data_IF_143936384192
#
_entry.id   IF_143936384192
#
_cell.length_a   1.000
_cell.length_b   1.000
_cell.length_c   1.000
_cell.angle_alpha   90.00
_cell.angle_beta   90.00
_cell.angle_gamma   90.00
#
_symmetry.space_group_name_H-M   'P 1'
#
loop_
_entity.id
_entity.type
_entity.pdbx_description
1 polymer ?
#
# COMPACT_ATOMS: atom_id res chain seq x y z
N UNK A 1 -0.99 0.76 -19.95
CA UNK A 1 0.00 0.36 -19.26
C UNK A 1 0.78 -1.17 -20.33
N UNK A 2 1.95 -1.43 -20.10
CA UNK A 2 2.87 -1.86 -21.08
C UNK A 2 2.60 -3.32 -20.58
N UNK A 3 1.95 -4.05 -21.59
CA UNK A 3 1.71 -5.32 -21.25
C UNK A 3 3.11 -6.05 -21.19
N UNK A 4 4.21 -6.23 -21.63
CA UNK A 4 5.01 -6.39 -21.81
C UNK A 4 5.82 -6.38 -20.46
N UNK A 5 5.68 -5.36 -19.84
CA UNK A 5 6.64 -4.83 -18.58
C UNK A 5 5.82 -5.61 -17.46
N UNK A 6 6.60 -5.84 -16.37
CA UNK A 6 6.46 -5.97 -15.01
C UNK A 6 6.98 -5.13 -14.18
N UNK A 7 6.11 -4.29 -13.94
CA UNK A 7 6.47 -2.99 -12.66
C UNK A 7 6.71 -3.69 -11.48
N UNK A 8 7.41 -2.91 -10.32
CA UNK A 8 8.09 -2.80 -8.90
C UNK A 8 8.16 -1.22 -8.55
N UNK A 9 8.35 -1.19 -7.24
CA UNK A 9 9.01 0.11 -6.86
C UNK A 9 9.93 -0.68 -5.50
N UNK A 10 10.91 0.40 -5.28
CA UNK A 10 12.00 -0.03 -4.27
C UNK A 10 11.32 0.53 -3.01
N UNK A 11 10.69 0.45 -1.99
CA UNK A 11 10.12 0.69 -0.99
C UNK A 11 10.65 0.41 0.80
N UNK A 12 10.57 0.99 1.21
CA UNK A 12 10.76 0.84 3.12
C UNK A 12 9.68 0.77 3.94
N UNK A 13 9.14 -0.28 5.21
CA UNK A 13 7.73 0.16 5.47
C UNK A 13 8.21 0.45 6.91
N UNK A 14 7.30 1.56 7.44
CA UNK A 14 8.06 1.99 8.81
C UNK A 14 6.36 2.06 9.54
N UNK A 15 6.34 1.42 10.66
CA UNK A 15 5.50 1.74 11.91
C UNK A 15 5.41 3.16 12.44
N UNK A 16 4.38 3.75 12.14
CA UNK A 16 4.40 5.32 12.75
C UNK A 16 4.28 5.23 14.47
N UNK A 17 3.51 4.05 15.08
CA UNK A 17 3.54 3.91 16.51
C UNK A 17 4.50 3.59 16.96
N UNK A 18 5.40 2.69 16.27
CA UNK A 18 6.73 2.26 16.74
C UNK A 18 7.69 3.53 16.81
N UNK A 19 7.98 4.41 15.76
CA UNK A 19 8.74 5.75 15.37
C UNK A 19 8.56 6.90 16.30
N UNK A 20 6.77 6.92 16.29
CA UNK A 20 6.30 7.89 17.54
C UNK A 20 6.29 7.94 18.63
N UNK A 21 6.37 6.76 19.25
CA UNK A 21 6.84 6.47 20.49
C UNK A 21 7.91 6.89 21.46
N UNK A 22 9.21 7.22 20.48
CA UNK A 22 10.31 7.85 21.41
C UNK A 22 11.05 6.98 22.28
N UNK A 23 10.26 5.38 21.95
CA UNK A 23 10.64 4.45 23.17
C UNK A 23 12.18 4.09 22.77
N UNK A 24 13.05 4.03 23.98
CA UNK A 24 14.19 3.30 23.94
C UNK A 24 15.02 1.97 23.42
N UNK A 25 15.64 2.12 22.63
CA UNK A 25 16.51 0.97 21.63
C UNK A 25 15.21 1.48 19.74
N UNK A 26 14.61 2.55 19.82
CA UNK A 26 13.90 3.14 18.48
C UNK A 26 15.09 3.94 17.67
N UNK A 27 15.86 3.56 16.82
CA UNK A 27 16.36 4.69 15.87
C UNK A 27 15.72 6.05 15.56
N UNK A 28 16.41 6.74 15.31
CA UNK A 28 15.85 8.59 15.32
C UNK A 28 15.66 8.02 13.92
N UNK A 29 14.63 8.75 13.61
CA UNK A 29 13.73 8.63 12.18
C UNK A 29 14.42 9.25 11.21
N UNK A 30 15.02 10.38 11.57
CA UNK A 30 16.22 10.66 10.18
C UNK A 30 17.09 10.05 10.15
N UNK A 31 18.04 8.73 10.97
CA UNK A 31 18.75 7.71 10.54
C UNK A 31 18.50 6.33 9.52
N UNK A 32 16.67 6.41 10.04
CA UNK A 32 15.83 5.66 9.28
C UNK A 32 16.03 5.70 7.76
N UNK A 33 15.56 7.34 7.57
CA UNK A 33 15.22 7.74 6.61
C UNK A 33 16.27 8.07 5.47
N UNK A 34 17.61 8.34 5.85
CA UNK A 34 18.82 8.21 5.51
C UNK A 34 19.44 6.73 5.11
N UNK A 35 19.12 5.58 5.99
CA UNK A 35 19.44 4.46 5.67
C UNK A 35 19.10 3.91 4.41
N UNK A 36 17.39 4.50 4.25
CA UNK A 36 16.18 3.86 3.31
C UNK A 36 16.60 4.04 2.22
N UNK A 37 17.31 5.62 1.96
CA UNK A 37 17.67 6.28 0.83
C UNK A 37 18.84 5.77 0.30
N UNK A 38 20.51 5.41 1.04
CA UNK A 38 21.31 4.69 1.39
C UNK A 38 21.16 3.31 0.29
N UNK A 39 19.91 2.97 0.82
CA UNK A 39 19.71 1.54 -0.21
C UNK A 39 19.21 1.49 -1.14
N UNK A 40 18.35 2.77 -1.71
CA UNK A 40 17.68 3.17 -2.81
C UNK A 40 16.44 3.02 -3.12
N UNK A 41 15.72 2.76 -1.31
CA UNK A 41 14.61 3.12 -1.89
C UNK A 41 13.64 4.76 -2.30
N UNK A 42 12.96 4.67 -3.13
CA UNK A 42 12.58 5.72 -3.89
C UNK A 42 10.74 5.96 -2.88
N UNK A 43 10.46 4.80 -1.74
CA UNK A 43 9.03 5.29 -1.27
C UNK A 43 9.29 4.93 0.07
N UNK A 44 8.85 5.89 1.41
CA UNK A 44 8.94 5.12 2.40
C UNK A 44 7.04 5.08 2.68
N UNK A 45 6.62 4.10 2.95
CA UNK A 45 5.00 3.60 3.38
C UNK A 45 5.04 3.82 5.13
N UNK A 46 4.49 4.79 5.16
CA UNK A 46 4.30 4.74 6.90
C UNK A 46 2.78 4.48 7.16
N UNK A 47 2.88 3.79 8.22
CA UNK A 47 1.26 3.64 8.93
C UNK A 47 0.87 3.03 10.07
N UNK A 48 -0.08 3.75 11.13
CA UNK A 48 -0.08 3.41 12.03
C UNK A 48 -0.34 4.64 12.98
N UNK A 49 -1.59 4.61 13.98
CA UNK A 49 -1.09 5.56 14.86
C UNK A 49 -0.57 6.62 15.59
N UNK A 50 -0.30 7.86 15.63
CA UNK A 50 0.73 8.16 16.91
C UNK A 50 0.11 7.75 18.45
N UNK A 51 0.96 7.64 19.19
CA UNK A 51 0.33 7.72 20.53
C UNK A 51 -0.57 8.89 20.86
N UNK A 52 -1.43 8.54 22.00
CA UNK A 52 -2.15 9.59 22.30
C UNK A 52 -1.82 10.91 22.93
N UNK A 53 -0.57 10.64 23.49
CA UNK A 53 0.38 11.67 24.16
C UNK A 53 1.27 12.72 23.09
N UNK A 54 1.22 11.97 22.28
CA UNK A 54 1.85 12.68 21.20
C UNK A 54 1.04 14.43 21.08
N UNK A 55 2.37 15.26 20.53
CA UNK A 55 2.11 16.40 20.08
C UNK A 55 0.71 16.68 19.27
N UNK A 56 -0.10 17.52 19.00
CA UNK A 56 -1.64 17.58 17.91
C UNK A 56 -0.88 17.50 16.46
N UNK A 57 0.19 18.15 16.55
CA UNK A 57 0.84 17.73 14.91
C UNK A 57 1.65 17.04 14.79
N UNK A 58 1.92 16.00 15.18
CA UNK A 58 2.61 15.16 15.57
C UNK A 58 2.39 14.20 14.24
N UNK A 59 1.63 14.06 13.38
CA UNK A 59 1.71 13.41 11.71
C UNK A 59 2.29 14.69 11.29
N UNK A 60 2.26 16.33 11.37
CA UNK A 60 2.81 16.65 10.30
C UNK A 60 4.33 17.00 10.52
N UNK A 61 4.72 16.57 11.90
CA UNK A 61 6.27 16.66 12.24
C UNK A 61 6.99 15.57 11.45
N UNK A 62 6.32 14.49 11.42
CA UNK A 62 6.90 13.33 11.36
C UNK A 62 6.84 13.17 9.58
N UNK A 63 6.27 13.79 8.27
CA UNK A 63 7.00 13.99 7.27
C UNK A 63 7.73 15.20 6.94
N UNK A 64 7.42 16.71 7.88
CA UNK A 64 8.37 17.46 7.59
C UNK A 64 9.66 17.07 8.21
N UNK A 65 9.74 16.05 8.83
CA UNK A 65 11.25 15.28 9.06
C UNK A 65 11.88 14.40 7.73
N UNK A 66 11.15 13.74 7.51
CA UNK A 66 11.48 12.96 6.49
C UNK A 66 11.47 14.00 5.15
N UNK A 67 10.63 14.78 4.71
CA UNK A 67 11.08 15.80 3.70
C UNK A 67 12.41 16.30 4.07
N UNK A 68 13.10 16.72 4.97
CA UNK A 68 14.41 17.40 5.75
C UNK A 68 15.20 16.69 5.22
N UNK A 69 15.44 15.33 5.32
CA UNK A 69 16.42 14.62 5.18
C UNK A 69 16.42 13.81 4.11
N UNK A 70 15.08 13.72 3.25
CA UNK A 70 15.22 12.92 1.80
C UNK A 70 13.86 13.68 0.82
N UNK A 71 14.32 15.01 0.55
CA UNK A 71 13.01 15.81 -0.35
C UNK A 71 12.89 14.85 -1.62
N UNK A 72 13.53 14.22 -1.85
CA UNK A 72 13.54 13.37 -3.42
C UNK A 72 12.25 12.07 -2.92
N UNK A 73 12.34 11.45 -1.50
CA UNK A 73 11.91 10.10 -1.21
C UNK A 73 9.87 10.53 -1.01
N UNK A 74 9.51 9.69 -1.92
CA UNK A 74 7.90 9.92 -1.76
C UNK A 74 7.27 9.40 -0.29
N UNK A 75 6.74 10.14 0.23
CA UNK A 75 6.23 9.70 1.23
C UNK A 75 4.67 8.90 0.92
N UNK A 76 4.49 7.82 1.10
CA UNK A 76 3.34 7.15 1.20
C UNK A 76 2.63 6.98 2.85
N UNK A 77 1.66 8.01 3.21
CA UNK A 77 1.75 8.02 4.49
C UNK A 77 -0.05 8.28 4.88
N UNK A 78 -0.26 7.40 6.00
CA UNK A 78 -1.46 7.71 6.96
C UNK A 78 -2.59 7.41 5.99
N UNK A 79 -2.74 6.00 6.39
CA UNK A 79 -4.20 5.62 5.97
C UNK A 79 -5.75 6.69 6.27
N UNK A 80 -6.72 6.41 5.71
CA UNK A 80 -7.93 7.42 6.27
C UNK A 80 -8.12 7.35 7.91
N UNK A 81 -7.86 6.27 8.72
CA UNK A 81 -8.34 6.72 10.28
C UNK A 81 -7.26 7.51 10.77
N UNK A 82 -6.09 7.41 10.29
CA UNK A 82 -4.76 8.96 10.48
C UNK A 82 -5.14 9.55 10.25
N UNK A 83 -6.03 10.06 8.61
CA UNK A 83 -5.77 11.14 8.47
C UNK A 83 -6.84 12.12 9.04
N UNK A 84 -8.03 11.28 9.77
CA UNK A 84 -8.97 11.36 10.68
C UNK A 84 -8.72 12.08 12.11
N UNK A 85 -7.45 11.39 12.50
CA UNK A 85 -7.33 11.31 14.03
C UNK A 85 -6.16 12.81 13.79
N UNK A 86 -5.56 13.10 12.50
CA UNK A 86 -4.55 13.91 12.15
C UNK A 86 -5.31 15.79 12.50
N UNK A 87 -6.06 15.45 11.32
CA UNK A 87 -7.18 16.47 11.87
C UNK A 87 -8.20 16.70 12.73
N UNK A 88 -8.41 15.74 13.76
CA UNK A 88 -9.31 15.73 15.00
C UNK A 88 -8.29 16.37 16.20
N UNK A 89 -6.92 16.38 15.87
CA UNK A 89 -6.01 16.23 16.89
C UNK A 89 -5.75 18.17 16.39
N UNK A 90 -5.41 18.45 15.31
CA UNK A 90 -5.32 19.37 14.61
C UNK A 90 -6.18 20.51 15.19
N UNK A 91 -7.78 20.43 14.81
CA UNK A 91 -8.62 20.72 14.69
C UNK A 91 -9.23 21.45 14.04
N UNK A 92 -8.69 20.92 12.64
CA UNK A 92 -8.86 21.24 11.60
C UNK A 92 -9.79 20.29 10.58
N UNK A 93 -10.28 20.82 9.31
CA UNK A 93 -10.68 20.03 8.24
C UNK A 93 -9.99 18.51 7.81
N UNK A 94 -10.34 17.96 7.36
CA UNK A 94 -9.74 16.49 6.81
C UNK A 94 -8.95 17.25 5.26
N UNK A 95 -9.81 18.00 4.56
CA UNK A 95 -8.91 18.82 3.36
C UNK A 95 -7.66 19.98 3.88
N UNK A 96 -8.00 20.54 4.55
CA UNK A 96 -7.05 21.45 5.13
C UNK A 96 -5.87 20.85 5.76
N UNK A 97 -5.58 19.69 6.74
CA UNK A 97 -4.55 19.15 7.37
C UNK A 97 -4.37 18.22 5.86
N UNK A 98 -4.83 17.94 4.92
CA UNK A 98 -3.98 17.25 3.34
C UNK A 98 -3.29 18.23 3.01
N UNK A 99 -3.87 19.21 2.23
CA UNK A 99 -3.25 20.31 2.12
C UNK A 99 -2.02 20.76 2.26
N UNK A 100 -1.99 20.99 4.01
CA UNK A 100 -0.59 21.21 4.75
C UNK A 100 0.05 20.03 4.54
N UNK A 101 -0.23 18.67 4.93
CA UNK A 101 0.43 17.73 5.12
C UNK A 101 1.44 17.67 3.68
N UNK A 102 0.39 17.83 2.19
CA UNK A 102 1.14 17.86 1.37
C UNK A 102 1.87 18.98 0.79
N UNK A 103 2.01 19.92 1.30
CA UNK A 103 3.11 21.22 1.29
C UNK A 103 4.23 20.78 1.64
N UNK A 104 3.56 20.06 2.97
CA UNK A 104 5.21 19.78 3.65
C UNK A 104 5.72 18.52 2.88
N UNK A 105 5.16 17.67 2.26
CA UNK A 105 5.82 16.85 1.56
C UNK A 105 5.33 15.02 1.45
N UNK A 106 3.91 15.35 1.95
CA UNK A 106 3.42 13.91 1.95
C UNK A 106 3.00 13.80 0.49
N UNK A 107 3.37 12.73 -0.31
CA UNK A 107 3.09 12.33 -1.70
C UNK A 107 2.24 11.45 -1.45
N UNK A 108 1.14 10.55 -0.99
CA UNK A 108 0.40 10.09 -1.35
C UNK A 108 -0.54 9.12 0.14
N UNK A 109 -1.46 8.62 -0.28
CA UNK A 109 -2.32 8.23 0.96
C UNK A 109 -2.85 7.24 1.32
N UNK A 110 -2.46 5.85 1.39
CA UNK A 110 -2.34 4.47 1.92
C UNK A 110 -4.34 4.06 1.53
N UNK A 111 -4.55 3.49 0.82
CA UNK A 111 -5.99 3.08 0.78
C UNK A 111 -6.36 1.73 1.86
N UNK A 112 -5.17 1.11 2.36
CA UNK A 112 -5.26 -0.27 2.95
C UNK A 112 -6.69 -0.30 3.94
N UNK A 113 -7.14 1.16 4.50
CA UNK A 113 -8.19 0.34 5.83
C UNK A 113 -9.28 0.39 4.55
N UNK A 114 -9.27 0.01 3.69
CA UNK A 114 -10.50 -0.27 2.90
C UNK A 114 -11.51 -1.35 3.39
N UNK A 115 -10.47 -2.23 3.47
CA UNK A 115 -10.39 -4.02 4.05
C UNK A 115 -11.43 -4.18 2.25
N UNK A 116 -12.74 -4.69 2.93
CA UNK A 116 -13.87 -4.44 2.06
C UNK A 116 -15.14 -3.42 2.04
N UNK A 117 -15.47 -2.78 1.51
CA UNK A 117 -16.44 -1.46 1.41
C UNK A 117 -17.86 -1.80 1.36
N UNK A 118 -17.87 -2.54 2.83
CA UNK A 118 -19.76 -3.11 2.92
C UNK A 118 -19.87 -2.98 4.83
N UNK A 119 -20.58 -1.92 5.22
CA UNK A 119 -20.14 -1.56 6.79
C UNK A 119 -20.60 -2.96 7.66
N UNK A 120 -21.19 -3.85 7.12
CA UNK A 120 -21.89 -4.91 8.10
C UNK A 120 -20.47 -6.01 8.03
N UNK A 121 -19.62 -6.41 6.87
CA UNK A 121 -18.33 -7.26 7.00
C UNK A 121 -17.49 -6.15 7.22
N UNK A 122 -17.02 -4.72 7.38
CA UNK A 122 -16.19 -4.27 8.37
C UNK A 122 -16.29 -4.05 9.70
N UNK A 123 -17.57 -4.13 10.52
CA UNK A 123 -17.78 -4.01 11.39
C UNK A 123 -17.48 -5.54 12.34
N UNK A 124 -17.87 -6.31 11.61
CA UNK A 124 -17.77 -7.73 11.98
C UNK A 124 -16.30 -7.96 11.65
N UNK A 125 -15.46 -7.70 10.68
CA UNK A 125 -13.56 -8.15 10.52
C UNK A 125 -13.48 -7.35 11.60
N UNK A 126 -13.75 -6.23 11.91
CA UNK A 126 -12.50 -5.24 13.02
C UNK A 126 -13.41 -5.20 14.27
N UNK A 127 -14.55 -6.22 14.85
CA UNK A 127 -15.29 -6.15 16.18
C UNK A 127 -16.08 -5.20 16.42
N UNK A 128 -16.41 -4.33 15.43
CA UNK A 128 -16.87 -2.71 15.69
C UNK A 128 -16.25 -1.42 15.33
N UNK A 129 -14.91 -1.88 15.52
CA UNK A 129 -14.07 -0.26 15.31
C UNK A 129 -13.47 0.36 14.20
N UNK A 130 -14.10 -0.53 13.15
CA UNK A 130 -14.04 0.25 11.60
C UNK A 130 -14.56 1.06 11.42
N UNK A 131 -14.76 2.24 10.53
CA UNK A 131 -15.12 3.60 10.57
C UNK A 131 -15.97 2.94 9.68
N UNK A 132 -17.49 3.90 9.32
CA UNK A 132 -17.98 3.54 8.50
C UNK A 132 -17.70 3.49 7.01
N UNK A 133 -17.89 3.15 5.82
CA UNK A 133 -17.24 3.65 4.39
C UNK A 133 -17.61 4.79 3.99
N UNK A 134 -18.72 5.37 4.36
CA UNK A 134 -18.48 6.33 3.84
C UNK A 134 -17.44 7.32 4.75
N UNK A 135 -16.99 7.44 5.64
CA UNK A 135 -15.79 8.32 6.39
C UNK A 135 -14.06 7.83 5.94
N UNK A 136 -14.55 6.40 5.30
CA UNK A 136 -13.29 5.99 4.26
C UNK A 136 -13.26 7.11 3.06
N UNK A 137 -14.43 6.73 2.56
CA UNK A 137 -14.76 7.91 0.83
C UNK A 137 -14.39 8.98 0.96
N UNK A 138 -14.92 9.57 2.42
CA UNK A 138 -14.38 11.20 1.91
C UNK A 138 -13.17 11.24 2.79
N UNK A 139 -12.56 10.96 3.37
CA UNK A 139 -10.80 10.74 3.63
C UNK A 139 -9.75 10.53 2.42
N UNK A 140 -10.64 9.72 1.43
CA UNK A 140 -9.60 9.66 -0.03
C UNK A 140 -10.29 10.25 -1.26
N UNK A 141 -11.49 10.85 -1.23
CA UNK A 141 -12.42 12.01 -1.98
C UNK A 141 -11.29 13.14 -1.57
N UNK A 142 -10.83 13.87 -0.53
CA UNK A 142 -10.30 14.85 0.49
C UNK A 142 -9.06 15.21 -0.13
N UNK A 143 -8.53 13.48 -0.02
CA UNK A 143 -6.98 13.43 -0.16
C UNK A 143 -6.88 13.80 -2.06
N UNK A 144 -7.36 12.95 -3.23
CA UNK A 144 -7.84 13.35 -4.26
C UNK A 144 -8.30 14.86 -4.54
N UNK A 145 -9.02 15.65 -3.90
CA UNK A 145 -9.55 16.89 -4.25
C UNK A 145 -8.53 17.83 -3.69
N UNK A 146 -7.68 17.98 -2.91
CA UNK A 146 -5.94 18.59 -2.76
C UNK A 146 -4.70 18.11 -3.76
N UNK A 147 -4.93 17.20 -4.25
CA UNK A 147 -4.02 16.72 -5.53
C UNK A 147 -3.13 15.51 -5.18
N UNK A 148 -3.68 14.99 -4.14
CA UNK A 148 -2.82 13.67 -3.40
C UNK A 148 -3.36 12.53 -4.11
N UNK A 149 -3.22 11.57 -4.92
CA UNK A 149 -3.31 10.21 -5.04
C UNK A 149 -3.44 9.60 -4.22
N UNK A 150 -3.86 8.21 -4.33
CA UNK A 150 -4.12 7.28 -2.99
C UNK A 150 -3.63 5.53 -4.07
N UNK A 151 -3.77 4.63 -2.89
CA UNK A 151 -3.89 3.40 -3.59
C UNK A 151 -5.01 2.94 -3.08
N UNK A 152 -5.48 1.99 -4.21
CA UNK A 152 -6.83 1.16 -3.73
C UNK A 152 -6.74 0.11 -3.43
N UNK A 153 -7.32 -0.47 -2.32
CA UNK A 153 -7.15 -2.32 -1.81
C UNK A 153 -8.69 -2.84 -1.91
N UNK A 154 -8.38 -3.99 -1.88
CA UNK A 154 -9.50 -4.98 -1.67
C UNK A 154 -8.66 -6.24 -0.68
N UNK A 155 -9.30 -6.45 0.93
CA UNK A 155 -9.07 -7.65 1.10
C UNK A 155 -10.30 -8.47 0.94
N UNK A 156 -9.78 -10.29 0.83
CA UNK A 156 -10.66 -11.41 0.24
C UNK A 156 -10.11 -12.15 0.82
N UNK A 157 -10.81 -13.53 1.00
CA UNK A 157 -10.54 -14.87 1.59
C UNK A 157 -10.76 -14.69 3.11
N UNK A 158 -12.10 -13.81 3.28
CA UNK A 158 -12.59 -14.38 4.65
C UNK A 158 -13.92 -14.55 4.55
N UNK A 159 -14.62 -13.73 5.12
CA UNK A 159 -16.30 -14.30 5.43
C UNK A 159 -17.38 -13.56 4.25
N UNK A 160 -16.83 -13.00 3.20
CA UNK A 160 -17.23 -11.85 2.16
C UNK A 160 -17.60 -12.74 1.36
N UNK A 161 -19.16 -12.65 0.61
CA UNK A 161 -19.47 -13.17 -0.86
C UNK A 161 -18.93 -12.86 -2.04
N UNK A 162 -19.07 -13.78 -3.07
CA UNK A 162 -18.21 -12.89 -4.92
C UNK A 162 -19.59 -12.41 -4.91
N UNK A 163 -20.64 -11.11 -4.17
CA UNK A 163 -21.35 -10.17 -4.26
C UNK A 163 -20.79 -8.78 -3.72
N UNK A 164 -20.51 -9.08 -2.87
CA UNK A 164 -19.94 -8.34 -2.02
C UNK A 164 -18.39 -7.83 -2.22
N UNK A 165 -17.44 -8.60 -2.79
CA UNK A 165 -16.26 -8.33 -3.99
C UNK A 165 -16.87 -7.44 -5.17
N UNK A 166 -17.81 -8.30 -6.50
CA UNK A 166 -17.85 -7.31 -7.28
C UNK A 166 -18.27 -5.68 -6.84
N UNK A 167 -19.39 -5.86 -5.81
CA UNK A 167 -19.45 -4.53 -4.98
C UNK A 167 -18.55 -3.36 -5.07
N UNK A 168 -17.81 -3.70 -4.08
CA UNK A 168 -16.34 -2.93 -3.86
C UNK A 168 -16.17 -2.88 -4.80
N UNK A 169 -15.65 -3.63 -5.81
CA UNK A 169 -14.74 -3.66 -7.21
C UNK A 169 -15.80 -2.07 -8.04
N UNK A 170 -17.16 -2.08 -8.00
CA UNK A 170 -17.61 -1.57 -8.52
C UNK A 170 -17.89 0.24 -8.13
N UNK A 171 -17.73 -0.21 -6.60
CA UNK A 171 -17.46 1.52 -5.47
C UNK A 171 -16.50 1.96 -6.10
N UNK A 172 -15.04 1.54 -6.25
CA UNK A 172 -14.20 2.20 -6.36
C UNK A 172 -13.99 2.70 -7.77
N UNK A 173 -14.31 1.64 -8.68
CA UNK A 173 -14.75 2.20 -10.41
C UNK A 173 -14.99 3.59 -10.05
N UNK A 174 -16.28 3.74 -9.15
CA UNK A 174 -17.25 4.92 -9.51
C UNK A 174 -16.29 6.09 -8.86
N UNK A 175 -15.41 5.88 -7.49
CA UNK A 175 -15.07 6.71 -6.99
C UNK A 175 -14.34 7.12 -7.96
N UNK A 176 -13.30 6.01 -8.53
CA UNK A 176 -12.34 6.40 -9.99
C UNK A 176 -12.16 7.19 -10.71
N UNK A 177 -14.38 6.47 -11.43
CA UNK A 177 -14.50 7.63 -12.15
C UNK A 177 -14.52 9.17 -11.88
N UNK A 178 -15.13 9.99 -10.63
CA UNK A 178 -15.34 10.85 -10.04
C UNK A 178 -13.71 11.55 -10.28
N UNK A 179 -12.61 10.58 -9.34
CA UNK A 179 -11.46 11.48 -8.72
C UNK A 179 -10.31 11.69 -9.86
N UNK A 180 -10.20 10.23 -10.73
CA UNK A 180 -9.27 9.74 -11.06
C UNK A 180 -8.18 9.54 -10.61
N UNK A 181 -8.14 9.55 -8.93
CA UNK A 181 -6.81 10.02 -7.88
C UNK A 181 -6.27 8.65 -7.26
N UNK A 182 -6.95 7.13 -7.94
CA UNK A 182 -6.62 5.95 -7.72
C UNK A 182 -5.17 5.54 -8.69
N UNK A 183 -4.21 5.31 -7.79
CA UNK A 183 -2.48 4.76 -9.01
C UNK A 183 -2.61 3.63 -9.03
N UNK A 184 -3.41 2.42 -8.24
CA UNK A 184 -3.67 1.34 -8.49
C UNK A 184 -4.52 0.49 -7.90
N UNK A 185 -4.75 -0.64 -8.11
CA UNK A 185 -5.76 -1.37 -7.01
C UNK A 185 -4.83 -2.73 -6.77
N UNK A 186 -4.45 -3.01 -5.40
CA UNK A 186 -3.77 -4.07 -4.49
C UNK A 186 -5.39 -5.17 -4.33
N UNK A 187 -5.02 -6.02 -4.28
CA UNK A 187 -5.91 -7.31 -4.27
C UNK A 187 -5.27 -8.18 -3.34
N UNK A 188 -5.64 -8.14 -2.01
CA UNK A 188 -4.69 -8.69 -0.72
C UNK A 188 -5.80 -9.86 0.05
N UNK A 189 -4.99 -10.70 0.03
CA UNK A 189 -5.77 -12.00 0.34
C UNK A 189 -5.70 -12.07 1.80
N UNK A 190 -6.78 -12.54 3.14
CA UNK A 190 -6.35 -12.83 3.96
C UNK A 190 -5.57 -13.52 4.59
N UNK A 191 -4.91 -13.73 5.39
CA UNK A 191 -3.77 -14.38 5.87
C UNK A 191 -4.08 -15.15 6.57
N UNK A 192 -4.50 -16.44 7.29
CA UNK A 192 -4.87 -16.64 9.02
C UNK A 192 -4.34 -16.92 9.54
N UNK A 193 -2.80 -16.26 9.68
CA UNK A 193 -2.17 -15.56 11.27
C UNK A 193 -2.84 -14.24 11.25
N UNK A 194 -3.91 -13.51 10.41
CA UNK A 194 -4.00 -12.10 10.72
C UNK A 194 -5.85 -12.19 10.54
N UNK A 195 -6.74 -13.53 10.70
CA UNK A 195 -7.63 -13.15 10.92
C UNK A 195 -8.37 -13.25 12.51
N UNK A 196 -9.39 -12.52 12.81
CA UNK A 196 -9.50 -11.97 14.17
C UNK A 196 -9.79 -13.36 14.51
N UNK A 197 -9.80 -14.09 15.98
CA UNK A 197 -10.14 -15.28 16.95
C UNK A 197 -11.60 -15.39 16.40
N UNK A 198 -12.43 -14.69 16.34
CA UNK A 198 -13.98 -14.71 16.77
C UNK A 198 -14.27 -14.97 14.97
N UNK A 199 -13.62 -14.76 13.40
CA UNK A 199 -13.48 -15.19 12.80
C UNK A 199 -13.32 -16.82 12.52
N UNK A 200 -13.10 -17.25 13.42
CA UNK A 200 -12.85 -18.78 13.34
C UNK A 200 -11.39 -18.91 12.12
N UNK A 201 -11.41 -20.56 11.94
CA UNK A 201 -10.90 -20.60 10.69
C UNK A 201 -11.19 -20.53 9.26
N UNK A 202 -11.80 -19.11 9.28
CA UNK A 202 -12.27 -18.02 7.95
C UNK A 202 -11.36 -18.96 6.82
N UNK A 203 -11.58 -19.91 5.60
CA UNK A 203 -11.60 -20.03 4.89
C UNK A 203 -9.96 -19.07 4.17
N UNK A 204 -8.80 -19.86 4.25
CA UNK A 204 -7.72 -18.67 3.05
C UNK A 204 -8.32 -18.89 1.62
N UNK A 205 -8.35 -17.74 1.01
CA UNK A 205 -8.83 -18.47 -0.60
C UNK A 205 -7.72 -19.27 -1.01
N UNK A 206 -7.85 -20.17 -1.94
CA UNK A 206 -7.43 -21.34 -2.57
C UNK A 206 -6.60 -20.39 -3.63
N UNK A 207 -5.47 -21.24 -4.50
CA UNK A 207 -4.90 -20.73 -5.77
C UNK A 207 -5.38 -20.34 -6.35
N UNK A 208 -6.74 -21.58 -7.04
CA UNK A 208 -7.94 -20.47 -7.81
C UNK A 208 -8.76 -19.34 -7.45
N UNK A 209 -9.22 -19.63 -6.43
CA UNK A 209 -9.67 -18.86 -6.24
C UNK A 209 -9.12 -17.24 -6.07
N UNK A 210 -8.03 -17.21 -5.38
CA UNK A 210 -6.83 -16.08 -5.77
C UNK A 210 -6.78 -15.98 -7.09
N UNK A 211 -6.36 -16.34 -7.86
CA UNK A 211 -6.44 -15.82 -9.64
C UNK A 211 -7.47 -15.86 -9.94
N UNK A 212 -8.71 -15.88 -9.82
CA UNK A 212 -10.37 -16.12 -10.22
C UNK A 212 -10.52 -14.45 -9.68
N UNK A 213 -10.13 -14.67 -8.39
CA UNK A 213 -10.77 -12.65 -7.91
C UNK A 213 -9.68 -11.66 -8.60
N UNK A 214 -8.44 -11.87 -8.94
CA UNK A 214 -7.93 -10.96 -9.68
C UNK A 214 -7.74 -11.13 -11.12
N UNK A 215 -8.48 -11.62 -11.68
CA UNK A 215 -9.06 -11.59 -12.99
C UNK A 215 -10.44 -11.08 -12.81
N UNK A 216 -11.14 -11.07 -11.86
CA UNK A 216 -12.72 -10.53 -11.58
C UNK A 216 -12.17 -9.02 -11.44
N UNK A 217 -11.07 -8.59 -10.66
CA UNK A 217 -10.69 -7.51 -10.21
C UNK A 217 -10.14 -6.26 -11.53
N UNK A 218 -9.14 -6.76 -12.51
CA UNK A 218 -8.54 -6.51 -13.78
C UNK A 218 -10.16 -6.20 -14.75
N UNK A 219 -10.81 -7.62 -15.04
CA UNK A 219 -11.90 -6.88 -15.87
C UNK A 219 -13.20 -5.98 -15.54
N UNK A 220 -13.53 -5.73 -14.07
CA UNK A 220 -14.38 -4.75 -13.42
C UNK A 220 -13.34 -3.93 -13.43
N UNK A 221 -12.20 -3.45 -13.36
CA UNK A 221 -11.17 -2.21 -13.40
C UNK A 221 -11.06 -1.81 -14.53
N UNK A 222 -11.22 -2.53 -15.68
CA UNK A 222 -10.80 -2.32 -16.82
C UNK A 222 -11.07 -0.92 -17.27
N UNK A 223 -10.30 0.07 -18.11
CA UNK A 223 -10.29 1.18 -18.58
C UNK A 223 -10.29 2.23 -17.29
N UNK A 224 -10.35 1.85 -16.45
CA UNK A 224 -10.57 2.99 -15.01
C UNK A 224 -9.05 2.78 -14.25
N UNK A 225 -8.59 1.38 -13.84
CA UNK A 225 -7.43 1.43 -12.91
C UNK A 225 -6.06 0.75 -14.24
N UNK A 226 -5.38 1.49 -14.43
CA UNK A 226 -4.02 1.23 -15.10
C UNK A 226 -3.42 -0.13 -14.46
N UNK A 227 -3.15 0.01 -13.31
CA UNK A 227 -2.48 -1.21 -12.43
C UNK A 227 -3.26 -2.02 -11.43
N UNK A 228 -3.13 -3.38 -11.60
CA UNK A 228 -3.32 -4.74 -10.33
C UNK A 228 -2.07 -5.07 -10.11
N UNK A 229 -2.22 -4.46 -8.79
CA UNK A 229 -0.63 -4.73 -8.06
C UNK A 229 -0.92 -6.61 -7.40
N UNK A 230 0.46 -6.90 -7.05
CA UNK A 230 0.12 -8.52 -6.49
C UNK A 230 0.57 -8.29 -4.88
N UNK A 231 -0.05 -8.67 -3.84
CA UNK A 231 0.08 -8.75 -2.48
C UNK A 231 1.24 -9.89 -2.51
N UNK A 232 2.38 -10.14 -3.30
CA UNK A 232 3.09 -11.22 -3.16
C UNK A 232 3.97 -11.81 -2.07
N UNK A 233 3.99 -10.45 -0.78
CA UNK A 233 4.45 -10.86 0.36
C UNK A 233 3.17 -11.97 1.42
N UNK A 234 1.71 -12.17 1.01
CA UNK A 234 0.82 -12.85 1.15
C UNK A 234 0.69 -13.94 0.65
N UNK A 235 1.77 -14.14 -0.66
CA UNK A 235 0.99 -15.43 -1.78
C UNK A 235 2.27 -16.37 -1.71
N UNK A 236 2.04 -17.41 -2.03
CA UNK A 236 3.76 -17.96 -2.34
C UNK A 236 3.87 -18.12 -3.97
N UNK A 237 5.06 -18.25 -4.28
CA UNK A 237 5.50 -17.49 -5.43
C UNK A 237 4.78 -18.40 -6.85
N UNK A 238 4.38 -19.87 -6.39
CA UNK A 238 3.54 -20.20 -7.61
C UNK A 238 2.15 -19.25 -8.12
N UNK A 239 1.83 -18.54 -6.53
CA UNK A 239 0.17 -18.13 -6.61
C UNK A 239 0.97 -17.13 -6.99
N UNK A 240 1.59 -16.09 -7.29
CA UNK A 240 2.28 -14.68 -7.59
C UNK A 240 2.05 -14.82 -9.37
N UNK A 241 2.87 -16.42 -9.65
CA UNK A 241 2.96 -16.48 -11.43
C UNK A 241 1.39 -16.09 -11.89
N UNK A 242 0.91 -17.38 -11.13
CA UNK A 242 -0.60 -17.61 -11.38
C UNK A 242 -1.61 -16.03 -11.58
N UNK A 243 -1.63 -15.36 -10.46
CA UNK A 243 -1.87 -14.22 -10.72
C UNK A 243 -1.63 -12.69 -11.70
N UNK A 244 -0.41 -12.66 -11.92
CA UNK A 244 0.56 -11.74 -12.62
C UNK A 244 0.24 -12.30 -14.16
N UNK A 245 0.07 -13.60 -14.69
CA UNK A 245 -0.68 -14.60 -15.80
C UNK A 245 -2.40 -14.22 -15.79
N UNK A 246 -3.09 -13.65 -14.91
CA UNK A 246 -4.44 -13.82 -14.46
C UNK A 246 -5.11 -12.29 -14.67
N UNK A 247 -3.76 -11.37 -14.82
CA UNK A 247 -4.48 -10.06 -14.87
C UNK A 247 -3.40 -8.95 -14.05
N UNK A 248 -2.67 -9.08 -13.39
CA UNK A 248 -2.16 -7.99 -12.85
C UNK A 248 -0.80 -7.80 -13.09
N UNK A 249 -0.32 -6.92 -13.31
CA UNK A 249 0.46 -6.02 -13.68
C UNK A 249 1.67 -5.60 -13.03
N UNK A 250 1.44 -5.77 -11.48
CA UNK A 250 2.66 -4.95 -10.77
C UNK A 250 3.15 -5.17 -9.62
N UNK A 251 4.19 -5.93 -9.18
CA UNK A 251 4.19 -6.80 -8.22
C UNK A 251 4.42 -5.96 -6.59
N UNK A 252 4.39 -4.55 -6.55
CA UNK A 252 4.54 -3.98 -5.67
C UNK A 252 6.07 -3.61 -5.14
N UNK A 253 5.84 -3.42 -3.81
CA UNK A 253 7.42 -2.91 -3.58
C UNK A 253 8.44 -4.04 -2.94
N UNK A 254 9.47 -3.71 -3.79
CA UNK A 254 10.78 -4.93 -3.00
C UNK A 254 10.86 -5.19 -1.19
N UNK A 255 10.69 -4.26 -0.67
CA UNK A 255 10.74 -4.69 1.08
C UNK A 255 12.23 -4.34 1.27
N UNK A 256 12.46 -3.35 1.34
CA UNK A 256 14.26 -3.14 1.27
C UNK A 256 13.85 -3.23 3.05
N UNK A 257 14.58 -4.04 3.67
CA UNK A 257 14.96 -3.77 5.31
C UNK A 257 16.32 -3.31 5.33
N UNK A 258 16.90 -2.29 6.67
CA UNK A 258 17.43 -1.50 6.86
C UNK A 258 17.95 -2.83 8.15
N UNK A 259 19.67 -2.05 8.37
CA UNK A 259 20.36 -2.63 9.62
C UNK A 259 19.60 -2.12 10.92
N UNK A 260 19.18 -1.02 10.78
CA UNK A 260 18.84 -0.15 11.96
C UNK A 260 17.17 -0.56 12.34
N UNK A 261 16.30 -1.09 11.82
CA UNK A 261 15.20 -1.59 11.91
C UNK A 261 14.51 -2.38 10.87
N UNK A 262 13.77 -3.56 11.15
CA UNK A 262 13.12 -4.53 10.38
C UNK A 262 12.29 -3.92 9.90
N UNK A 263 11.15 -4.09 8.41
CA UNK A 263 10.05 -3.83 8.19
C UNK A 263 8.93 -3.81 8.86
N UNK A 264 7.84 -2.83 9.19
CA UNK A 264 7.10 -3.01 10.11
C UNK A 264 5.80 -3.93 9.52
N UNK A 265 5.05 -4.63 10.49
CA UNK A 265 3.84 -4.98 10.84
C UNK A 265 4.21 -6.82 9.96
N UNK A 266 3.10 -7.47 9.56
CA UNK A 266 3.64 -8.49 9.51
C UNK A 266 3.97 -9.10 8.07
N UNK A 267 4.78 -8.02 7.23
CA UNK A 267 5.49 -8.11 6.54
C UNK A 267 6.90 -8.11 6.57
N UNK A 268 7.38 -7.88 8.11
CA UNK A 268 8.76 -7.49 8.57
C UNK A 268 9.12 -8.75 8.29
N UNK A 269 10.52 -8.26 8.02
CA UNK A 269 11.61 -9.75 7.47
C UNK A 269 11.30 -9.82 5.98
N UNK A 270 10.18 -10.31 5.32
CA UNK A 270 9.64 -10.28 4.11
C UNK A 270 10.73 -9.19 2.78
N UNK A 271 11.60 -9.45 2.22
CA UNK A 271 12.07 -9.04 1.46
C UNK A 271 12.52 -9.37 -0.30
N UNK A 272 12.23 -8.77 -1.19
CA UNK A 272 12.54 -9.64 -2.36
C UNK A 272 13.65 -8.75 -2.84
N UNK A 273 14.51 -9.37 -3.81
CA UNK A 273 15.60 -9.39 -4.31
C UNK A 273 15.50 -8.79 -5.77
N UNK A 274 16.35 -7.72 -6.22
CA UNK A 274 16.34 -7.79 -7.76
C UNK A 274 16.52 -8.86 -8.38
N UNK A 275 17.19 -10.27 -8.30
CA UNK A 275 16.92 -10.93 -8.42
C UNK A 275 16.05 -11.93 -8.99
N UNK A 276 14.85 -11.92 -7.34
CA UNK A 276 13.60 -12.59 -7.64
C UNK A 276 12.78 -12.05 -8.41
N UNK A 277 12.31 -10.85 -8.50
CA UNK A 277 11.95 -10.37 -9.70
C UNK A 277 11.83 -10.39 -10.78
N UNK A 278 13.20 -9.84 -11.35
CA UNK A 278 13.70 -11.13 -12.30
C UNK A 278 13.62 -12.47 -12.90
N UNK A 279 13.59 -13.15 -11.83
CA UNK A 279 12.68 -14.43 -12.12
C UNK A 279 11.74 -14.43 -12.31
N UNK A 280 11.08 -14.10 -11.99
CA UNK A 280 9.65 -13.77 -11.80
C UNK A 280 9.21 -13.18 -13.21
N UNK A 281 9.49 -12.31 -13.43
CA UNK A 281 9.52 -11.65 -14.96
C UNK A 281 9.66 -12.32 -16.05
N UNK A 282 11.05 -13.38 -15.64
CA UNK A 282 11.17 -14.28 -16.92
C UNK A 282 10.41 -15.41 -16.83
N UNK A 283 9.52 -15.72 -16.00
CA UNK A 283 8.66 -16.86 -15.84
C UNK A 283 7.04 -17.00 -16.58
N UNK A 284 6.91 -15.23 -16.28
CA UNK A 284 5.49 -14.68 -16.72
C UNK A 284 5.89 -13.98 -18.20
N UNK A 285 7.05 -14.19 -18.85
CA UNK A 285 7.33 -13.86 -20.14
C UNK A 285 7.26 -12.43 -19.88
N UNK A 286 7.60 -11.23 -19.22
CA UNK A 286 7.95 -9.89 -18.88
C UNK A 286 8.98 -9.23 -18.97
N UNK A 287 9.59 -7.58 -19.16
CA UNK A 287 10.54 -6.88 -18.26
C UNK A 287 10.00 -6.68 -17.39
N UNK A 288 11.12 -6.97 -16.49
CA UNK A 288 11.31 -5.71 -15.25
C UNK A 288 11.46 -4.69 -15.16
N UNK A 289 10.51 -3.34 -14.64
CA UNK A 289 10.79 -2.33 -14.66
C UNK A 289 10.46 -1.82 -13.59
N UNK A 290 11.39 -0.97 -12.56
CA UNK A 290 11.38 0.16 -11.51
C UNK A 290 10.58 0.93 -12.13
N UNK A 291 9.80 1.22 -11.53
CA UNK A 291 8.72 2.84 -11.13
C UNK A 291 8.87 3.43 -9.80
N UNK A 292 8.47 4.71 -9.83
CA UNK A 292 7.75 5.59 -8.79
C UNK A 292 6.68 5.25 -8.15
N UNK A 293 6.21 5.18 -7.12
CA UNK A 293 5.09 5.09 -6.43
C UNK A 293 3.76 5.89 -7.36
N UNK A 294 3.85 7.05 -8.17
CA UNK A 294 3.25 7.18 -9.28
C UNK A 294 2.87 6.82 -10.71
N UNK A 295 3.94 5.63 -10.42
CA UNK A 295 3.84 4.90 -11.74
C UNK A 295 5.17 5.79 -13.13
N UNK A 296 5.69 6.96 -12.69
CA UNK A 296 6.77 7.04 -13.42
C UNK A 296 8.04 6.61 -13.27
N UNK A 297 8.99 7.05 -13.92
CA UNK A 297 10.45 6.27 -14.28
C UNK A 297 11.23 7.28 -12.98
N UNK A 298 11.85 6.53 -11.85
CA UNK A 298 12.44 6.89 -10.73
C UNK A 298 13.99 7.48 -11.54
N UNK A 299 14.90 8.34 -11.00
CA UNK A 299 15.80 9.17 -11.37
C UNK A 299 16.94 8.04 -11.67
N UNK A 300 17.66 7.96 -12.24
CA UNK A 300 19.11 7.12 -12.93
C UNK A 300 19.67 7.10 -11.69
N UNK A 301 19.93 7.98 -10.35
CA UNK A 301 20.68 7.54 -9.72
C UNK A 301 20.16 6.28 -8.82
N UNK A 302 18.64 6.05 -8.84
CA UNK A 302 17.89 4.95 -7.79
C UNK A 302 17.69 4.00 -8.17
N UNK A 303 18.03 3.61 -9.75
CA UNK A 303 17.80 2.47 -10.51
C UNK A 303 18.28 1.63 -9.85
N UNK A 304 17.51 0.63 -9.45
CA UNK A 304 18.13 -0.76 -8.75
C UNK A 304 18.64 -1.80 -10.08
N UNK A 305 19.43 -2.58 -10.33
CA UNK A 305 20.29 -2.81 -11.25
C UNK A 305 19.61 -4.27 -11.19
N UNK A 306 19.34 -4.54 -12.22
CA UNK A 306 18.01 -5.78 -12.76
C UNK A 306 18.74 -6.77 -13.47
N UNK A 307 19.82 -8.18 -12.71
CA UNK A 307 20.16 -8.86 -13.63
C UNK A 307 19.42 -9.57 -14.43
N UNK A 308 20.49 -9.78 -15.93
CA UNK A 308 19.72 -10.70 -17.26
C UNK A 308 19.84 -12.22 -16.80
N UNK A 309 18.47 -12.80 -16.87
CA UNK A 309 18.14 -13.87 -16.60
C UNK A 309 18.27 -14.44 -17.96
N UNK A 310 19.33 -15.23 -18.34
CA UNK A 310 19.43 -15.88 -19.92
C UNK A 310 18.13 -17.07 -19.61
N UNK A 311 16.96 -16.90 -20.42
CA UNK A 311 16.36 -18.20 -20.63
C UNK A 311 16.83 -19.24 -21.19
N UNK A 312 16.62 -20.18 -20.62
CA UNK A 312 16.98 -21.20 -20.82
C UNK A 312 16.22 -22.36 -21.98
#
# INVERSE_FOLDING_TARGET
TDPDALTFVVNRNFDTTVIASGADGVPELSALVDEAWQLGATEICMQGPIPADAPDDGYLRLVEQIHDVAPEMHLHAFRPPEVRDAATRMGIPIPEFLGIARDAGLGSVPGTAAQILDDELRAHLSGGTAPPVAEWIESIEAAHDVGLFSTSTLLYGHIETPRQVVAHLRLLGEIQDRTNGFSELIVMPMLASAAPPHLGAAGMASRRETRAVHAVARLLTFGRFAHVQVAWTKLGPDTVIDVLQGGADDIGGLLIDGALMPAAGQEAGRVMTARQVADIAARVGRTPVQRTTGYGAPSAALLTPIPQVHGK
#
